data_IF_058634051259
#
_entry.id   IF_058634051259
#
_cell.length_a   1.000
_cell.length_b   1.000
_cell.length_c   1.000
_cell.angle_alpha   90.00
_cell.angle_beta   90.00
_cell.angle_gamma   90.00
#
_symmetry.space_group_name_H-M   'P 1'
#
loop_
_entity.id
_entity.type
_entity.pdbx_description
1 polymer ?
#
# COMPACT_ATOMS: atom_id res chain seq x y z
N UNK A 1 -4.19 23.45 -25.75
CA UNK A 1 -3.16 24.29 -26.56
C UNK A 1 -2.18 25.44 -26.15
N UNK A 2 -2.88 26.55 -25.82
CA UNK A 2 -2.10 27.27 -24.94
C UNK A 2 -0.69 27.20 -23.94
N UNK A 3 -1.19 26.29 -23.27
CA UNK A 3 -0.38 25.91 -22.08
C UNK A 3 1.07 25.16 -22.75
N UNK A 4 1.00 24.34 -23.44
CA UNK A 4 1.66 23.46 -24.28
C UNK A 4 2.67 23.70 -25.94
N UNK A 5 1.80 24.37 -26.21
CA UNK A 5 2.24 25.59 -27.46
C UNK A 5 3.15 26.87 -26.45
N UNK A 6 3.63 27.43 -25.81
CA UNK A 6 4.10 28.08 -25.57
C UNK A 6 5.17 27.49 -24.48
N UNK A 7 5.67 26.02 -24.22
CA UNK A 7 6.69 25.23 -24.32
C UNK A 7 7.42 25.00 -25.41
N UNK A 8 6.75 24.67 -26.14
CA UNK A 8 7.19 24.54 -27.62
C UNK A 8 8.03 25.66 -28.27
N UNK A 9 6.94 26.77 -28.29
CA UNK A 9 7.93 27.88 -28.78
C UNK A 9 9.09 28.35 -28.19
N UNK A 10 8.97 28.34 -26.70
CA UNK A 10 9.86 29.03 -26.02
C UNK A 10 11.14 28.21 -25.94
N UNK A 11 11.30 26.68 -26.25
CA UNK A 11 12.27 25.43 -26.95
C UNK A 11 12.51 26.01 -28.22
N UNK A 12 11.81 26.49 -29.06
CA UNK A 12 12.40 26.66 -30.43
C UNK A 12 13.07 28.10 -30.62
N UNK A 13 12.61 29.41 -29.85
CA UNK A 13 12.98 30.12 -29.46
C UNK A 13 14.48 30.73 -28.87
N UNK A 14 14.88 29.73 -28.07
CA UNK A 14 15.94 29.30 -27.59
C UNK A 14 16.93 28.48 -27.85
N UNK A 15 16.41 28.02 -29.18
CA UNK A 15 17.32 27.52 -29.94
C UNK A 15 17.23 25.56 -29.78
N UNK A 16 16.91 25.62 -28.46
CA UNK A 16 17.14 24.65 -28.06
C UNK A 16 16.15 22.89 -28.97
N UNK A 17 16.89 22.75 -30.12
CA UNK A 17 15.98 21.66 -31.05
C UNK A 17 15.88 20.36 -30.24
N UNK A 18 16.55 19.97 -30.13
CA UNK A 18 16.45 18.66 -29.42
C UNK A 18 15.51 18.40 -28.40
N UNK A 19 15.44 19.52 -27.27
CA UNK A 19 14.22 20.04 -26.36
C UNK A 19 13.10 19.92 -27.17
N UNK A 20 12.83 20.90 -28.33
CA UNK A 20 11.66 21.12 -29.16
C UNK A 20 11.25 19.79 -29.94
N UNK A 21 12.08 18.82 -30.80
CA UNK A 21 12.07 17.31 -31.60
C UNK A 21 11.34 16.74 -30.52
N UNK A 22 11.73 16.43 -29.15
CA UNK A 22 11.58 15.62 -28.18
C UNK A 22 9.99 16.05 -27.49
N UNK A 23 9.61 17.18 -27.58
CA UNK A 23 8.55 17.51 -27.04
C UNK A 23 7.58 17.28 -27.96
N UNK A 24 7.69 17.47 -29.35
CA UNK A 24 7.03 17.47 -30.34
C UNK A 24 6.73 16.03 -30.68
N UNK A 25 7.70 14.87 -30.21
CA UNK A 25 7.22 13.67 -30.63
C UNK A 25 6.53 12.91 -29.22
N UNK A 26 6.30 13.94 -28.30
CA UNK A 26 5.90 13.61 -27.03
C UNK A 26 4.43 13.85 -27.10
N UNK A 27 4.12 14.97 -27.86
CA UNK A 27 3.13 15.77 -27.99
C UNK A 27 2.18 14.28 -28.85
N UNK A 28 2.82 14.44 -29.64
CA UNK A 28 2.49 13.04 -30.90
C UNK A 28 1.81 11.72 -30.26
N UNK A 29 2.62 11.41 -29.44
CA UNK A 29 2.52 10.27 -28.70
C UNK A 29 1.21 10.33 -27.51
N UNK A 30 1.35 11.46 -27.22
CA UNK A 30 0.15 11.88 -26.48
C UNK A 30 -1.27 11.86 -26.86
N UNK A 31 -1.10 12.47 -28.03
CA UNK A 31 -2.36 12.39 -28.98
C UNK A 31 -2.89 10.91 -29.68
N UNK A 32 -1.87 10.41 -29.46
CA UNK A 32 -1.84 8.95 -30.04
C UNK A 32 -2.35 8.29 -28.90
N UNK A 33 -2.03 8.13 -28.37
CA UNK A 33 -2.65 7.29 -26.95
C UNK A 33 -3.67 7.19 -26.51
N UNK A 34 -4.06 8.70 -26.07
CA UNK A 34 -5.10 8.95 -25.48
C UNK A 34 -6.54 9.20 -26.54
N UNK A 35 -6.22 9.20 -28.25
CA UNK A 35 -7.15 8.24 -29.34
C UNK A 35 -7.21 7.19 -29.22
N UNK A 36 -6.39 6.83 -29.04
CA UNK A 36 -6.11 4.79 -28.54
C UNK A 36 -7.47 4.94 -27.96
N UNK A 37 -6.85 5.25 -26.24
CA UNK A 37 -8.06 4.98 -25.54
C UNK A 37 -9.28 5.13 -26.34
N UNK A 38 -9.55 6.36 -26.76
CA UNK A 38 -11.06 7.25 -26.91
C UNK A 38 -11.45 5.82 -27.79
N UNK A 39 -10.50 5.63 -28.76
CA UNK A 39 -11.57 4.78 -30.21
C UNK A 39 -11.73 3.18 -29.50
N UNK A 40 -11.31 2.73 -28.58
CA UNK A 40 -11.52 1.19 -28.14
C UNK A 40 -12.19 1.29 -26.88
N UNK A 41 -12.33 2.31 -26.38
CA UNK A 41 -13.66 2.40 -25.11
C UNK A 41 -14.86 3.10 -25.47
N UNK A 42 -14.80 4.10 -26.62
CA UNK A 42 -16.29 4.85 -26.75
C UNK A 42 -16.62 4.76 -28.32
N UNK A 43 -15.23 4.46 -29.09
CA UNK A 43 -15.72 4.26 -30.83
C UNK A 43 -15.91 2.76 -31.19
N UNK A 44 -15.79 2.42 -30.39
CA UNK A 44 -15.85 0.45 -30.80
C UNK A 44 -17.18 -0.25 -30.24
N UNK A 45 -17.20 -1.53 -30.55
CA UNK A 45 -18.21 -1.95 -30.61
C UNK A 45 -17.96 -2.69 -28.91
N UNK A 46 -18.92 -3.05 -28.07
CA UNK A 46 -18.54 -3.41 -26.60
C UNK A 46 -18.12 -4.77 -26.63
N UNK A 47 -17.07 -4.46 -25.74
CA UNK A 47 -16.23 -6.15 -25.48
C UNK A 47 -16.46 -6.77 -24.07
N UNK A 48 -17.86 -6.28 -23.70
CA UNK A 48 -18.08 -7.02 -22.18
C UNK A 48 -19.91 -6.81 -22.59
N UNK A 49 -20.38 -7.58 -21.67
CA UNK A 49 -21.70 -7.74 -21.53
C UNK A 49 -22.59 -6.61 -20.56
N UNK A 50 -21.36 -6.34 -19.44
CA UNK A 50 -21.32 -4.88 -18.83
C UNK A 50 -21.09 -3.39 -19.21
N UNK A 51 -20.15 -3.87 -20.30
CA UNK A 51 -20.15 -2.28 -21.24
C UNK A 51 -21.52 -2.34 -22.25
N UNK A 52 -21.92 -3.44 -23.08
CA UNK A 52 -23.43 -3.23 -23.41
C UNK A 52 -24.64 -2.67 -23.15
N UNK A 53 -24.68 -2.56 -21.72
CA UNK A 53 -25.61 -2.74 -20.74
C UNK A 53 -25.31 -1.00 -19.82
N UNK A 54 -24.34 -0.45 -19.88
CA UNK A 54 -23.21 -0.05 -19.57
C UNK A 54 -24.49 1.90 -19.45
N UNK A 55 -25.15 2.05 -18.15
CA UNK A 55 -25.93 3.14 -18.13
C UNK A 55 -25.17 4.45 -17.31
N UNK A 56 -25.73 5.91 -17.97
CA UNK A 56 -25.18 7.14 -17.31
C UNK A 56 -25.01 6.47 -15.70
N UNK A 57 -23.95 7.49 -15.58
CA UNK A 57 -23.61 7.82 -13.90
C UNK A 57 -24.77 8.57 -13.61
N UNK A 58 -24.46 8.36 -12.07
CA UNK A 58 -25.28 9.11 -10.87
C UNK A 58 -24.85 10.43 -10.88
N UNK A 59 -26.43 11.77 -10.89
CA UNK A 59 -26.00 12.94 -10.93
C UNK A 59 -24.61 13.64 -10.15
N UNK A 60 -24.74 12.79 -8.86
CA UNK A 60 -23.61 13.24 -7.88
C UNK A 60 -22.29 12.84 -8.25
N UNK A 61 -21.88 12.31 -9.63
CA UNK A 61 -20.53 11.75 -10.20
C UNK A 61 -20.59 12.87 -11.58
N UNK A 62 -21.74 13.32 -12.17
CA UNK A 62 -21.92 14.07 -13.72
C UNK A 62 -21.86 15.25 -13.02
N UNK A 63 -22.12 16.31 -11.87
CA UNK A 63 -22.32 17.22 -11.95
C UNK A 63 -20.66 17.75 -11.37
N UNK A 64 -20.06 17.10 -10.48
CA UNK A 64 -18.03 17.30 -10.72
C UNK A 64 -17.45 16.83 -11.47
N UNK A 65 -18.26 16.38 -12.84
CA UNK A 65 -17.71 15.77 -14.27
C UNK A 65 -17.84 17.06 -14.70
N UNK A 66 -19.13 17.31 -14.95
CA UNK A 66 -19.43 18.87 -15.71
C UNK A 66 -18.66 20.16 -15.26
N UNK A 67 -18.61 20.11 -14.31
CA UNK A 67 -18.28 21.54 -13.49
C UNK A 67 -16.33 21.64 -13.97
N UNK A 68 -15.86 20.53 -13.98
CA UNK A 68 -14.47 20.53 -14.22
C UNK A 68 -14.05 20.54 -15.83
N UNK A 69 -14.84 20.20 -16.28
CA UNK A 69 -15.29 19.98 -18.05
C UNK A 69 -15.43 21.73 -18.31
N UNK A 70 -16.36 22.39 -17.53
CA UNK A 70 -16.03 23.94 -17.79
C UNK A 70 -14.94 24.30 -17.53
N UNK A 71 -14.37 24.26 -16.43
CA UNK A 71 -12.98 24.95 -15.75
C UNK A 71 -11.85 24.25 -17.16
N UNK A 72 -12.00 22.82 -17.85
CA UNK A 72 -10.96 22.53 -18.48
C UNK A 72 -10.88 23.52 -19.59
N UNK A 73 -12.05 23.97 -20.55
CA UNK A 73 -11.79 24.69 -21.66
C UNK A 73 -11.97 26.09 -20.93
N UNK A 74 -12.40 26.64 -20.25
CA UNK A 74 -12.36 27.99 -20.01
C UNK A 74 -10.44 28.03 -19.03
N UNK A 75 -10.45 27.17 -18.13
CA UNK A 75 -9.14 27.95 -17.98
C UNK A 75 -7.42 27.98 -18.73
N UNK A 76 -7.84 27.55 -20.39
CA UNK A 76 -6.84 28.01 -21.08
C UNK A 76 -7.08 29.32 -21.56
N UNK A 77 -8.04 30.50 -21.51
CA UNK A 77 -8.36 31.14 -22.05
C UNK A 77 -8.22 32.48 -20.81
N UNK A 78 -7.62 32.13 -19.70
CA UNK A 78 -6.98 32.84 -18.95
C UNK A 78 -5.30 33.04 -19.00
N UNK A 79 -4.60 32.07 -19.68
CA UNK A 79 -2.96 32.17 -20.29
C UNK A 79 -3.00 32.49 -21.75
N UNK A 80 -3.68 32.86 -22.17
CA UNK A 80 -3.51 33.08 -23.92
C UNK A 80 -2.34 34.77 -23.67
N UNK A 81 -1.08 34.31 -24.71
CA UNK A 81 0.17 34.85 -24.65
C UNK A 81 -0.56 36.04 -25.41
N UNK A 82 -0.08 37.45 -24.95
CA UNK A 82 -0.53 38.65 -25.57
C UNK A 82 -0.04 39.20 -26.60
N UNK A 83 0.75 38.91 -27.40
CA UNK A 83 1.29 38.87 -29.13
C UNK A 83 0.82 37.72 -29.40
N UNK A 84 -0.43 36.73 -29.34
CA UNK A 84 -0.88 36.03 -30.21
C UNK A 84 -1.76 36.75 -31.18
N UNK A 85 -1.78 36.33 -32.70
CA UNK A 85 -2.43 36.50 -34.04
C UNK A 85 -4.02 36.45 -33.15
N UNK A 86 -4.77 37.83 -33.68
CA UNK A 86 -6.37 38.03 -33.35
C UNK A 86 -6.86 38.15 -32.54
N UNK A 87 -6.13 37.18 -31.14
CA UNK A 87 -7.03 37.15 -29.82
C UNK A 87 -5.89 37.20 -28.70
N UNK A 88 -4.70 37.86 -28.87
CA UNK A 88 -3.73 38.24 -27.82
C UNK A 88 -4.04 39.52 -27.61
N UNK A 89 -3.98 40.02 -26.23
CA UNK A 89 -4.55 41.56 -25.73
C UNK A 89 -6.28 41.40 -25.50
N UNK A 90 -6.93 40.17 -25.46
CA UNK A 90 -7.96 40.50 -25.29
C UNK A 90 -8.64 39.92 -23.99
N UNK A 91 -7.89 39.47 -23.16
CA UNK A 91 -8.12 39.27 -21.89
C UNK A 91 -6.22 39.54 -21.14
N UNK A 92 -6.44 40.22 -20.52
CA UNK A 92 -5.17 40.44 -19.75
C UNK A 92 -4.55 38.98 -18.70
N UNK A 93 -3.15 39.15 -19.53
CA UNK A 93 -2.50 37.55 -19.02
C UNK A 93 -1.62 37.56 -17.62
N UNK A 94 -2.86 37.85 -16.44
CA UNK A 94 -2.59 38.48 -15.34
C UNK A 94 -1.93 37.10 -14.48
N UNK A 95 -2.46 35.91 -14.91
CA UNK A 95 -1.89 34.64 -14.29
C UNK A 95 0.02 34.43 -14.45
N UNK A 96 0.18 35.05 -16.13
CA UNK A 96 1.46 34.69 -16.17
C UNK A 96 2.23 36.01 -15.30
N UNK A 97 1.18 37.31 -15.35
CA UNK A 97 2.18 38.23 -14.43
C UNK A 97 2.41 37.73 -12.59
N UNK A 98 1.30 36.95 -12.44
CA UNK A 98 1.47 36.08 -11.13
C UNK A 98 2.44 35.28 -10.81
N UNK A 99 2.45 34.90 -12.24
CA UNK A 99 3.74 33.42 -12.06
C UNK A 99 5.11 34.03 -12.46
N UNK A 100 5.16 34.95 -13.19
CA UNK A 100 6.74 35.40 -13.59
C UNK A 100 6.85 36.11 -12.40
N UNK A 101 5.93 36.81 -10.98
CA UNK A 101 6.71 37.17 -9.48
C UNK A 101 7.34 36.10 -9.23
N UNK A 102 6.39 34.97 -9.27
CA UNK A 102 7.42 34.27 -8.60
C UNK A 102 8.61 33.26 -8.95
N UNK A 103 9.09 34.03 -10.65
CA UNK A 103 10.42 33.39 -10.84
C UNK A 103 11.46 34.08 -10.41
N UNK A 104 12.76 33.66 -10.52
CA UNK A 104 14.12 34.63 -10.16
C UNK A 104 14.66 35.34 -11.39
N UNK A 105 14.43 34.33 -12.61
CA UNK A 105 14.71 34.86 -13.76
C UNK A 105 13.63 35.25 -14.53
N UNK A 106 12.97 36.63 -15.02
CA UNK A 106 12.39 36.58 -15.98
C UNK A 106 12.08 36.18 -17.09
N UNK A 107 11.09 35.53 -17.55
CA UNK A 107 11.80 34.37 -19.22
C UNK A 107 11.40 35.77 -20.36
N UNK A 108 12.04 36.20 -21.11
CA UNK A 108 11.76 37.38 -21.98
C UNK A 108 10.59 36.41 -23.03
N UNK A 109 10.16 37.35 -22.78
CA UNK A 109 8.63 37.41 -23.72
C UNK A 109 9.15 36.56 -25.12
N UNK A 110 8.59 35.61 -25.44
CA UNK A 110 9.23 34.89 -27.05
C UNK A 110 7.88 35.80 -27.87
N UNK A 111 8.91 36.32 -29.09
CA UNK A 111 8.07 36.62 -30.19
C UNK A 111 7.41 35.51 -30.93
N UNK A 112 6.31 36.04 -31.26
CA UNK A 112 5.10 34.71 -31.77
C UNK A 112 6.07 34.60 -33.55
N UNK A 113 5.78 32.61 -33.46
CA UNK A 113 6.49 32.12 -34.33
C UNK A 113 5.62 31.21 -34.76
N UNK A 114 5.20 30.95 -36.02
CA UNK A 114 4.47 30.36 -36.55
C UNK A 114 4.79 28.87 -36.74
N UNK A 115 5.69 28.82 -36.74
CA UNK A 115 6.44 27.48 -36.80
C UNK A 115 5.81 26.36 -35.80
N UNK A 116 6.34 26.54 -34.41
CA UNK A 116 6.08 26.14 -33.24
C UNK A 116 4.58 25.67 -33.34
N UNK A 117 3.45 26.90 -33.76
CA UNK A 117 2.19 26.32 -33.50
C UNK A 117 1.52 25.49 -34.77
N UNK A 118 2.17 25.47 -35.72
CA UNK A 118 1.78 24.43 -36.94
C UNK A 118 2.11 23.29 -36.80
N UNK A 119 3.65 23.31 -35.91
CA UNK A 119 3.75 22.25 -35.66
C UNK A 119 3.28 21.13 -34.46
N UNK A 120 2.97 21.86 -33.57
CA UNK A 120 2.02 21.69 -32.19
C UNK A 120 0.83 21.05 -32.75
N UNK A 121 -0.10 21.99 -33.23
CA UNK A 121 -1.35 21.75 -33.99
C UNK A 121 -1.29 20.61 -35.37
N UNK A 122 -0.44 20.42 -35.64
CA UNK A 122 -0.02 19.13 -36.77
C UNK A 122 0.43 17.95 -36.03
N UNK A 123 0.83 17.74 -35.24
CA UNK A 123 1.41 17.09 -34.41
C UNK A 123 0.46 16.58 -33.38
N UNK A 124 -0.37 17.51 -33.02
CA UNK A 124 -1.58 16.71 -32.33
C UNK A 124 -2.68 16.07 -32.48
N UNK A 125 -2.78 17.01 -34.23
CA UNK A 125 -4.29 16.14 -35.17
C UNK A 125 -3.70 15.14 -35.95
N UNK A 126 -2.47 15.31 -36.25
CA UNK A 126 -1.25 13.84 -36.51
C UNK A 126 -1.92 12.29 -35.96
N UNK A 127 -1.34 12.73 -34.56
CA UNK A 127 -1.46 11.80 -33.71
C UNK A 127 -2.80 11.05 -33.37
N UNK A 128 -3.82 12.04 -33.15
CA UNK A 128 -4.87 11.88 -32.92
C UNK A 128 -5.85 10.71 -33.80
N UNK A 129 -5.25 11.59 -35.36
CA UNK A 129 -5.33 11.32 -36.32
C UNK A 129 -4.90 9.42 -36.89
N UNK A 130 -3.56 9.14 -36.71
CA UNK A 130 -2.87 8.25 -36.26
C UNK A 130 -3.46 6.96 -35.64
N UNK A 131 -3.66 7.49 -34.00
CA UNK A 131 -4.49 6.78 -33.34
C UNK A 131 -5.93 6.18 -33.51
N UNK A 132 -6.82 7.17 -33.95
CA UNK A 132 -7.73 6.16 -34.79
C UNK A 132 -8.14 5.60 -35.92
N UNK A 133 -7.35 5.48 -37.28
CA UNK A 133 -6.67 4.96 -37.79
C UNK A 133 -6.09 3.59 -37.92
N UNK A 134 -5.66 3.22 -36.65
CA UNK A 134 -4.74 2.35 -36.15
C UNK A 134 -6.01 1.49 -35.23
N UNK A 135 -6.52 2.14 -34.72
CA UNK A 135 -7.32 1.55 -33.59
C UNK A 135 -8.95 1.21 -34.03
N UNK A 136 -9.15 1.99 -35.14
CA UNK A 136 -10.80 2.20 -35.49
C UNK A 136 -11.38 0.83 -35.58
N UNK A 137 -10.50 -0.52 -36.21
CA UNK A 137 -10.82 -1.56 -37.00
C UNK A 137 -10.79 -2.59 -35.73
N UNK A 138 -10.00 -2.54 -34.94
CA UNK A 138 -9.66 -3.64 -33.81
C UNK A 138 -10.51 -4.28 -33.21
N UNK A 139 -11.16 -5.79 -33.10
CA UNK A 139 -12.20 -6.04 -32.79
C UNK A 139 -11.93 -6.72 -31.33
N UNK A 140 -13.10 -6.94 -30.49
CA UNK A 140 -12.95 -7.33 -29.11
C UNK A 140 -11.85 -8.81 -29.09
N UNK A 141 -11.09 -8.91 -27.97
CA UNK A 141 -9.94 -9.83 -27.92
C UNK A 141 -8.69 -10.24 -29.59
N UNK A 142 -8.68 -9.02 -30.05
CA UNK A 142 -7.75 -8.64 -31.21
C UNK A 142 -6.47 -8.70 -30.50
N UNK A 143 -5.38 -8.74 -31.17
CA UNK A 143 -3.76 -8.88 -30.83
C UNK A 143 -3.55 -6.97 -31.37
N UNK A 144 -3.02 -6.59 -30.17
CA UNK A 144 -2.76 -5.19 -30.77
C UNK A 144 -1.79 -4.56 -31.67
N UNK A 145 -2.19 -4.16 -32.58
CA UNK A 145 -1.82 -4.33 -33.92
C UNK A 145 -0.38 -3.68 -34.23
N UNK A 146 0.14 -2.87 -32.56
CA UNK A 146 2.12 -2.24 -33.03
C UNK A 146 2.66 -3.45 -32.67
N UNK A 147 2.19 -4.59 -32.05
CA UNK A 147 3.02 -5.64 -31.93
C UNK A 147 3.48 -6.08 -32.81
N UNK A 148 3.08 -6.20 -34.47
CA UNK A 148 3.28 -6.42 -35.19
C UNK A 148 4.54 -5.11 -36.07
N UNK A 149 4.21 -4.27 -35.49
CA UNK A 149 5.27 -2.72 -36.00
C UNK A 149 6.44 -2.82 -35.45
N UNK A 150 6.33 -2.69 -33.80
CA UNK A 150 7.36 -2.50 -32.61
C UNK A 150 7.69 -3.75 -32.38
N UNK A 151 7.08 -4.84 -32.82
CA UNK A 151 8.39 -6.23 -32.70
C UNK A 151 8.51 -6.29 -30.97
N UNK A 152 9.97 -6.18 -30.84
CA UNK A 152 10.74 -6.67 -29.11
C UNK A 152 10.55 -5.14 -28.43
N UNK A 153 10.37 -4.26 -29.27
CA UNK A 153 9.99 -2.82 -28.24
C UNK A 153 8.98 -2.72 -27.62
N UNK A 154 7.83 -3.25 -28.11
CA UNK A 154 6.35 -3.41 -27.67
C UNK A 154 7.01 -4.81 -26.43
N UNK A 155 7.19 -5.48 -26.63
CA UNK A 155 7.45 -6.20 -25.33
C UNK A 155 8.04 -5.11 -23.96
N UNK A 156 9.14 -4.43 -24.23
CA UNK A 156 9.46 -3.97 -23.38
C UNK A 156 8.88 -2.88 -22.81
N UNK A 157 8.41 -2.09 -23.46
CA UNK A 157 6.96 -0.83 -23.21
C UNK A 157 6.05 -1.72 -22.80
N UNK A 158 5.63 -2.60 -23.11
CA UNK A 158 4.48 -3.56 -22.26
C UNK A 158 4.54 -3.73 -21.05
N UNK A 159 6.28 -4.03 -20.72
CA UNK A 159 6.97 -4.21 -19.34
C UNK A 159 7.04 -3.04 -18.74
N UNK A 160 7.01 -2.18 -19.12
CA UNK A 160 7.51 -0.75 -18.60
C UNK A 160 8.57 -0.23 -18.37
N UNK A 161 9.58 -0.47 -19.58
CA UNK A 161 10.72 -0.87 -19.31
C UNK A 161 11.82 -1.54 -18.03
N UNK A 162 11.00 -2.43 -17.81
CA UNK A 162 11.81 -3.25 -16.66
C UNK A 162 11.68 -2.86 -15.64
N UNK A 163 11.36 -1.81 -15.24
CA UNK A 163 11.39 -0.82 -14.21
C UNK A 163 10.75 -1.39 -12.84
N UNK A 164 9.84 -1.85 -12.93
CA UNK A 164 8.82 -2.33 -11.77
C UNK A 164 10.07 -4.03 -11.17
N UNK A 165 10.49 -4.96 -11.97
CA UNK A 165 11.28 -5.99 -12.00
C UNK A 165 12.35 -5.36 -11.27
N UNK A 166 13.01 -4.59 -12.11
CA UNK A 166 14.37 -3.83 -11.55
C UNK A 166 14.15 -3.38 -9.96
N UNK A 167 13.29 -2.68 -9.69
CA UNK A 167 12.75 -1.88 -8.20
C UNK A 167 12.36 -3.48 -7.41
N UNK A 168 11.63 -4.46 -7.48
CA UNK A 168 11.58 -5.48 -7.04
C UNK A 168 12.88 -6.23 -6.52
N UNK A 169 13.49 -6.67 -7.58
CA UNK A 169 14.74 -7.40 -6.83
C UNK A 169 16.00 -6.11 -6.17
N UNK A 170 16.09 -5.31 -6.20
CA UNK A 170 17.07 -4.12 -6.28
C UNK A 170 16.62 -3.71 -4.19
N UNK A 171 15.31 -3.19 -4.19
CA UNK A 171 14.71 -2.76 -3.29
C UNK A 171 14.05 -3.89 -2.46
N UNK A 172 12.89 -4.48 -3.25
CA UNK A 172 11.65 -5.08 -2.34
C UNK A 172 12.58 -6.35 -1.67
N UNK A 173 13.10 -7.41 -2.70
CA UNK A 173 13.28 -8.73 -1.98
C UNK A 173 14.57 -8.45 -0.61
N UNK A 174 15.39 -7.63 -0.94
CA UNK A 174 16.44 -7.54 -0.25
C UNK A 174 15.53 -7.01 1.05
N UNK A 175 14.95 -5.94 1.04
CA UNK A 175 14.11 -5.53 2.28
C UNK A 175 13.35 -6.40 2.62
N UNK A 176 12.74 -7.28 1.97
CA UNK A 176 12.08 -8.48 2.95
C UNK A 176 13.40 -9.85 3.35
N UNK A 177 13.93 -10.14 2.68
CA UNK A 177 15.02 -10.71 3.42
C UNK A 177 15.56 -9.88 4.19
N UNK A 178 15.79 -9.14 4.43
CA UNK A 178 16.30 -8.39 5.80
C UNK A 178 15.35 -8.48 6.94
N UNK A 179 14.13 -8.44 6.80
CA UNK A 179 12.61 -8.32 7.81
C UNK A 179 12.73 -9.56 8.23
N UNK A 180 12.89 -10.96 7.39
CA UNK A 180 12.65 -12.28 7.52
C UNK A 180 13.99 -12.79 8.54
N UNK A 181 15.23 -12.23 8.26
CA UNK A 181 16.69 -12.88 8.54
C UNK A 181 17.01 -11.94 9.75
N UNK A 182 16.67 -10.67 10.16
CA UNK A 182 16.76 -10.21 11.21
C UNK A 182 15.52 -9.71 12.29
N UNK A 183 14.59 -9.34 11.56
CA UNK A 183 13.88 -9.08 12.59
C UNK A 183 12.91 -10.57 13.13
N UNK A 184 12.71 -11.33 12.38
CA UNK A 184 11.83 -12.52 12.71
C UNK A 184 12.86 -13.64 13.31
N UNK A 185 13.82 -14.17 12.07
CA UNK A 185 14.80 -15.03 12.37
C UNK A 185 15.43 -14.80 13.88
N UNK A 186 16.38 -13.83 13.37
CA UNK A 186 17.25 -13.18 14.81
C UNK A 186 16.44 -12.89 16.03
N UNK A 187 16.04 -11.55 16.02
CA UNK A 187 15.54 -10.80 17.15
C UNK A 187 14.46 -12.09 17.61
N UNK A 188 12.81 -12.30 16.96
CA UNK A 188 11.91 -12.92 17.21
C UNK A 188 11.84 -14.10 17.71
N UNK A 189 12.60 -15.06 17.03
CA UNK A 189 13.10 -16.50 17.36
C UNK A 189 14.16 -16.73 18.39
N UNK A 190 15.43 -16.08 17.84
CA UNK A 190 16.62 -16.18 19.08
C UNK A 190 16.48 -15.71 20.10
N UNK A 191 16.26 -14.22 20.05
CA UNK A 191 16.60 -13.05 21.41
C UNK A 191 15.01 -13.18 22.39
N UNK A 192 13.97 -12.92 21.90
CA UNK A 192 12.59 -12.83 22.36
C UNK A 192 12.55 -14.06 22.55
N UNK A 193 12.08 -14.89 21.92
CA UNK A 193 11.67 -16.95 22.51
C UNK A 193 13.02 -17.03 23.50
N UNK A 194 14.07 -17.05 23.16
CA UNK A 194 15.50 -17.78 23.86
C UNK A 194 15.00 -16.82 25.38
N UNK A 195 14.73 -15.77 25.42
CA UNK A 195 14.55 -15.38 26.84
C UNK A 195 13.27 -15.61 27.61
N UNK A 196 12.18 -15.93 26.78
CA UNK A 196 10.88 -16.13 27.11
C UNK A 196 11.41 -17.58 27.63
N UNK A 197 11.68 -18.81 27.00
CA UNK A 197 12.26 -20.21 27.60
C UNK A 197 12.59 -19.92 28.93
N UNK A 198 13.90 -18.83 28.78
CA UNK A 198 15.22 -18.74 29.96
C UNK A 198 14.54 -18.52 31.02
N UNK A 199 13.25 -17.89 31.53
CA UNK A 199 12.58 -17.33 32.20
C UNK A 199 11.33 -18.65 32.44
N UNK A 200 11.12 -19.06 31.86
CA UNK A 200 9.79 -20.10 31.90
C UNK A 200 10.66 -21.55 32.25
N UNK A 201 11.60 -21.89 32.12
CA UNK A 201 12.87 -22.90 32.76
C UNK A 201 13.60 -22.44 34.18
N UNK A 202 13.71 -20.95 34.32
CA UNK A 202 13.89 -20.77 35.77
C UNK A 202 12.83 -20.55 36.86
N UNK A 203 11.39 -20.44 36.21
CA UNK A 203 10.93 -20.55 37.31
C UNK A 203 10.54 -21.77 37.45
N UNK A 204 10.44 -22.53 36.56
CA UNK A 204 9.47 -23.92 36.70
C UNK A 204 11.50 -24.38 38.26
N UNK A 205 12.82 -24.25 37.75
CA UNK A 205 13.71 -24.54 38.81
C UNK A 205 13.31 -24.09 40.07
N UNK A 206 12.96 -22.56 39.94
CA UNK A 206 12.44 -21.96 41.39
C UNK A 206 11.74 -22.72 42.08
N UNK A 207 10.21 -23.02 41.24
CA UNK A 207 9.22 -24.69 41.74
C UNK A 207 9.49 -25.89 42.11
N UNK A 208 10.31 -26.53 41.50
CA UNK A 208 11.00 -27.38 41.70
C UNK A 208 11.72 -27.44 43.24
N UNK A 209 12.44 -26.35 43.38
CA UNK A 209 13.08 -25.90 44.82
C UNK A 209 12.16 -25.81 45.87
N UNK A 210 11.28 -24.77 45.47
CA UNK A 210 10.00 -24.19 46.72
C UNK A 210 9.47 -26.03 47.60
N UNK A 211 9.20 -27.21 46.27
CA UNK A 211 8.87 -28.04 46.04
C UNK A 211 9.77 -28.66 47.13
N UNK A 212 11.08 -29.35 46.70
CA UNK A 212 11.59 -30.50 47.18
C UNK A 212 12.57 -29.54 48.75
N UNK A 213 12.56 -28.74 48.86
CA UNK A 213 12.98 -27.85 50.44
C UNK A 213 11.78 -27.07 51.30
N UNK A 214 10.85 -26.80 50.92
CA UNK A 214 9.76 -26.80 51.36
C UNK A 214 8.78 -27.41 52.05
N UNK A 215 7.73 -27.05 50.74
CA UNK A 215 6.98 -28.45 50.39
C UNK A 215 6.82 -30.27 50.78
N UNK A 216 7.89 -30.63 50.16
CA UNK A 216 7.50 -32.20 50.84
C UNK A 216 8.63 -32.30 52.16
N UNK A 217 9.20 -31.75 52.78
CA UNK A 217 10.00 -31.64 54.31
C UNK A 217 9.06 -30.85 55.30
N UNK A 218 8.50 -29.74 54.62
CA UNK A 218 8.22 -29.23 56.20
C UNK A 218 6.06 -29.42 55.84
N UNK A 219 5.54 -29.23 54.73
CA UNK A 219 4.12 -29.19 54.47
C UNK A 219 3.87 -30.72 54.50
N UNK A 220 4.55 -31.14 53.64
CA UNK A 220 3.81 -32.70 53.64
C UNK A 220 4.40 -33.71 54.89
N UNK A 221 5.61 -33.03 55.10
CA UNK A 221 6.32 -33.54 56.32
C UNK A 221 5.57 -33.26 57.91
N UNK A 222 5.23 -32.20 58.34
CA UNK A 222 4.21 -31.57 58.95
C UNK A 222 3.00 -32.64 59.27
N UNK A 223 2.04 -32.58 58.11
CA UNK A 223 0.66 -32.61 57.93
C UNK A 223 0.99 -34.34 58.28
N UNK A 224 2.01 -35.08 57.92
CA UNK A 224 2.31 -36.83 58.09
C UNK A 224 2.55 -37.07 59.61
N UNK A 225 3.49 -36.31 60.22
CA UNK A 225 3.37 -36.58 61.71
C UNK A 225 2.07 -36.11 62.29
N UNK A 226 1.62 -35.29 61.68
CA UNK A 226 0.53 -35.01 62.96
C UNK A 226 -0.56 -35.99 62.76
N UNK A 227 -0.15 -36.59 61.32
CA UNK A 227 -1.57 -37.76 60.91
C UNK A 227 -0.88 -39.01 62.12
N UNK A 228 0.33 -39.51 61.32
CA UNK A 228 1.03 -40.46 62.77
C UNK A 228 0.27 -40.30 64.01
N UNK A 229 0.80 -38.86 64.79
CA UNK A 229 0.32 -38.73 66.12
C UNK A 229 -1.23 -39.11 66.42
N UNK A 230 -2.10 -38.67 65.72
CA UNK A 230 -3.15 -38.70 65.76
C UNK A 230 -3.38 -40.15 65.82
N UNK A 231 -3.11 -41.26 64.70
CA UNK A 231 -2.93 -42.52 64.60
C UNK A 231 -2.89 -43.27 66.04
N UNK A 232 -1.92 -42.45 66.73
CA UNK A 232 -1.01 -43.34 67.77
C UNK A 232 -1.52 -43.14 68.67
N UNK A 233 -2.23 -41.54 69.30
CA UNK A 233 -2.87 -41.56 69.96
C UNK A 233 -4.51 -42.34 69.71
N UNK A 234 -4.90 -42.36 68.77
CA UNK A 234 -6.45 -43.89 68.57
C UNK A 234 -6.22 -45.16 68.87
N UNK A 235 -4.89 -45.36 68.12
CA UNK A 235 -4.06 -46.72 68.93
C UNK A 235 -3.87 -47.07 70.70
N UNK A 236 -3.27 -45.70 71.10
CA UNK A 236 -3.14 -46.09 72.20
C UNK A 236 -4.47 -45.95 72.93
N UNK A 237 -5.84 -45.50 72.22
CA UNK A 237 -6.97 -45.27 73.46
C UNK A 237 -8.12 -46.34 72.94
N UNK A 238 -7.18 -47.16 72.02
CA UNK A 238 -8.01 -48.71 71.60
C UNK A 238 -7.67 -49.80 72.77
N UNK A 239 -6.97 -49.54 73.18
CA UNK A 239 -6.27 -50.58 74.20
C UNK A 239 -7.65 -50.37 75.71
N UNK A 240 -7.96 -48.99 76.18
CA UNK A 240 -8.95 -48.65 77.23
C UNK A 240 -10.59 -49.36 76.47
N UNK A 241 -10.36 -50.07 75.37
CA UNK A 241 -11.92 -49.96 75.00
C UNK A 241 -11.49 -52.06 75.25
N UNK A 242 -11.44 -53.00 76.08
CA UNK A 242 -11.13 -54.03 76.17
C UNK A 242 -12.39 -55.27 75.72
N UNK A 243 -13.73 -54.76 75.66
CA UNK A 243 -14.97 -55.53 75.36
C UNK A 243 -15.42 -56.11 76.54
N UNK A 244 -14.82 -56.19 78.06
CA UNK A 244 -14.81 -56.73 79.24
C UNK A 244 -16.15 -55.61 79.89
N UNK A 245 -17.23 -56.26 79.93
CA UNK A 245 -18.19 -54.91 81.02
C UNK A 245 -17.25 -55.33 82.48
N UNK A 246 -16.42 -55.95 82.75
CA UNK A 246 -16.36 -55.99 84.45
C UNK A 246 -14.59 -54.56 84.47
N UNK A 247 -14.06 -54.65 83.67
CA UNK A 247 -13.38 -53.66 83.77
C UNK A 247 -14.13 -52.19 83.49
N UNK A 248 -14.52 -52.13 82.83
CA UNK A 248 -15.80 -50.87 82.72
C UNK A 248 -16.20 -50.31 83.77
N UNK A 249 -16.77 -51.43 84.51
CA UNK A 249 -17.39 -50.91 86.21
C UNK A 249 -16.52 -50.75 86.77
N UNK A 250 -15.04 -51.55 87.20
CA UNK A 250 -14.45 -50.80 87.79
C UNK A 250 -13.78 -49.06 87.44
N UNK A 251 -13.41 -49.10 86.13
CA UNK A 251 -13.48 -47.47 86.15
C UNK A 251 -14.73 -46.69 86.49
N UNK A 252 -16.08 -47.06 85.79
CA UNK A 252 -16.82 -46.52 86.74
C UNK A 252 -16.86 -46.25 88.30
N UNK A 253 -16.81 -47.05 89.36
CA UNK A 253 -16.63 -47.04 90.17
C UNK A 253 -15.56 -45.87 90.82
N UNK A 254 -14.49 -46.06 90.24
CA UNK A 254 -13.04 -45.20 90.43
C UNK A 254 -13.63 -43.45 90.24
N UNK A 255 -14.34 -43.62 88.85
CA UNK A 255 -14.57 -42.11 88.92
C UNK A 255 -15.75 -41.56 89.46
N UNK A 256 -16.86 -42.39 89.68
CA UNK A 256 -17.87 -42.14 90.71
C UNK A 256 -17.31 -41.80 92.48
N UNK A 257 -16.41 -41.56 92.71
CA UNK A 257 -15.99 -41.32 94.62
C UNK A 257 -16.56 -41.72 95.51
N UNK A 258 -16.61 -43.82 95.20
CA UNK A 258 -17.31 -43.84 96.90
C UNK A 258 -15.83 -44.65 97.08
#
# INVERSE_FOLDING_TARGET
FWSKDEILSDAFANGRMAVFIVLALAALLTAFYTMRQITLTFLGKPRTKAAENAHESVWTMTVPLVMLSVFALAAGWVGIPEHFPVIGGVIPNWLHGFVAGTLLEHPVAVAFNAIPLLVSVGVALGGLLLGWLVYRRVPAGGTDPLVRVLGPIHTLLRRKYYFDELYDVLFVRPAYWLAETFSYKWIDRGVIDGILHGIGRFMMRVGDFLRKYIDLPVINGTADRFSEAVKGAGESFRVVQTGRVQQYLIVGLLFTGA
#
